data_IF_571493339716
#
_entry.id   IF_571493339716
#
_cell.length_a   1.000
_cell.length_b   1.000
_cell.length_c   1.000
_cell.angle_alpha   90.00
_cell.angle_beta   90.00
_cell.angle_gamma   90.00
#
_symmetry.space_group_name_H-M   'P 1'
#
loop_
_entity.id
_entity.type
_entity.pdbx_description
1 polymer ?
#
# COMPACT_ATOMS: atom_id res chain seq x y z
N UNK A 1 -13.15 21.25 -7.67
CA UNK A 1 -11.83 20.79 -7.13
C UNK A 1 -12.60 19.06 -6.79
N UNK A 2 -11.87 17.66 -7.22
CA UNK A 2 -12.46 16.76 -6.45
C UNK A 2 -11.54 16.27 -5.39
N UNK A 3 -11.80 15.59 -4.59
CA UNK A 3 -11.34 15.50 -3.09
C UNK A 3 -10.87 14.14 -3.54
N UNK A 4 -9.61 13.80 -2.23
CA UNK A 4 -8.56 12.94 -2.19
C UNK A 4 -9.33 11.56 -2.64
N UNK A 5 -10.47 11.50 -2.03
CA UNK A 5 -11.41 9.98 -2.22
C UNK A 5 -11.92 9.72 -3.80
N UNK A 6 -12.25 10.81 -4.35
CA UNK A 6 -12.95 10.97 -5.91
C UNK A 6 -11.49 10.54 -6.91
N UNK A 7 -10.40 11.57 -6.36
CA UNK A 7 -9.61 11.32 -7.21
C UNK A 7 -8.65 9.53 -7.28
N UNK A 8 -8.39 9.43 -5.94
CA UNK A 8 -8.00 7.71 -6.14
C UNK A 8 -8.94 6.95 -6.45
N UNK A 9 -10.40 7.34 -6.56
CA UNK A 9 -11.66 6.44 -7.39
C UNK A 9 -11.85 6.67 -8.99
N UNK A 10 -10.96 7.85 -9.20
CA UNK A 10 -11.09 7.87 -10.73
C UNK A 10 -10.08 7.21 -11.53
N UNK A 11 -8.89 7.09 -11.00
CA UNK A 11 -7.75 6.13 -10.92
C UNK A 11 -8.21 4.66 -11.24
N UNK A 12 -8.35 4.67 -10.34
CA UNK A 12 -9.12 3.12 -9.77
C UNK A 12 -9.93 2.53 -10.80
N UNK A 13 -10.79 3.49 -11.11
CA UNK A 13 -11.90 2.99 -12.42
C UNK A 13 -11.15 2.96 -13.48
N UNK A 14 -10.05 3.72 -14.11
CA UNK A 14 -8.86 3.78 -14.91
C UNK A 14 -8.46 2.22 -15.13
N UNK A 15 -7.58 1.89 -13.79
CA UNK A 15 -6.80 0.30 -14.05
C UNK A 15 -7.43 -1.00 -15.14
N UNK A 16 -6.78 -1.39 -15.64
CA UNK A 16 -7.04 -2.80 -16.13
C UNK A 16 -8.12 -3.81 -14.88
N UNK A 17 -8.38 -4.40 -15.42
CA UNK A 17 -9.33 -5.74 -14.82
C UNK A 17 -8.49 -6.33 -13.84
N UNK A 18 -7.40 -6.86 -14.69
CA UNK A 18 -6.11 -7.63 -13.81
C UNK A 18 -5.64 -6.85 -12.80
N UNK A 19 -5.43 -5.21 -12.91
CA UNK A 19 -5.13 -4.61 -11.57
C UNK A 19 -5.66 -4.71 -10.40
N UNK A 20 -7.22 -4.55 -10.83
CA UNK A 20 -8.17 -4.10 -9.35
C UNK A 20 -8.08 -5.30 -8.90
N UNK A 21 -8.30 -6.75 -9.68
CA UNK A 21 -7.99 -7.84 -8.46
C UNK A 21 -7.00 -7.63 -8.31
N UNK A 22 -5.78 -7.08 -8.63
CA UNK A 22 -4.66 -7.55 -7.93
C UNK A 22 -4.30 -6.68 -6.03
N UNK A 23 -5.69 -5.90 -6.59
CA UNK A 23 -5.31 -5.34 -5.37
C UNK A 23 -6.81 -4.97 -4.15
N UNK A 24 -7.49 -6.27 -4.47
CA UNK A 24 -8.24 -7.29 -3.60
C UNK A 24 -8.32 -8.64 -3.49
N UNK A 25 -8.16 -8.85 -2.11
CA UNK A 25 -7.97 -10.57 -1.65
C UNK A 25 -9.35 -11.22 -2.09
N UNK A 26 -10.54 -11.12 -1.43
CA UNK A 26 -11.36 -11.06 -1.67
C UNK A 26 -12.15 -11.19 -3.14
N UNK A 27 -11.58 -10.46 -4.44
CA UNK A 27 -12.07 -10.42 -5.50
C UNK A 27 -13.06 -9.34 -5.65
N UNK A 28 -13.48 -8.34 -4.67
CA UNK A 28 -14.39 -7.54 -4.44
C UNK A 28 -13.43 -6.27 -5.41
N UNK A 29 -14.30 -6.02 -6.11
CA UNK A 29 -13.28 -4.47 -6.88
C UNK A 29 -13.97 -3.25 -6.88
N UNK A 30 -14.87 -3.18 -5.59
CA UNK A 30 -15.25 -1.72 -5.53
C UNK A 30 -14.64 -1.04 -4.60
N UNK A 31 -14.64 0.36 -5.09
CA UNK A 31 -13.46 1.30 -4.32
C UNK A 31 -14.04 1.67 -3.40
N UNK A 32 -13.63 1.36 -2.00
CA UNK A 32 -14.51 1.89 -0.68
C UNK A 32 -13.84 3.13 -0.13
N UNK A 33 -14.69 4.03 0.86
CA UNK A 33 -13.89 5.09 1.62
C UNK A 33 -13.85 4.33 2.89
N UNK A 34 -14.09 3.56 3.38
CA UNK A 34 -13.82 2.86 4.49
C UNK A 34 -12.76 2.55 5.27
N UNK A 35 -12.83 2.76 6.60
CA UNK A 35 -11.03 2.66 7.59
C UNK A 35 -9.50 3.48 6.98
N UNK A 36 -10.40 3.85 5.50
CA UNK A 36 -8.86 4.51 5.27
C UNK A 36 -8.24 5.64 6.79
N UNK A 37 -6.90 5.63 6.97
CA UNK A 37 -6.49 6.57 7.67
C UNK A 37 -5.35 7.79 7.02
N UNK A 38 -4.80 6.90 5.62
CA UNK A 38 -4.08 7.91 5.07
C UNK A 38 -4.24 7.44 3.32
N UNK A 39 -4.60 8.87 2.69
CA UNK A 39 -4.66 8.56 1.16
C UNK A 39 -3.69 9.68 0.80
N UNK A 40 -2.94 9.56 -0.33
CA UNK A 40 -2.17 10.24 -0.82
C UNK A 40 -2.50 10.40 -2.30
N UNK A 41 -2.93 11.18 -3.82
CA UNK A 41 -3.03 10.79 -4.60
C UNK A 41 -2.64 12.10 -5.74
N UNK A 42 -2.44 11.35 -6.47
CA UNK A 42 -1.99 12.10 -7.49
C UNK A 42 -2.33 11.80 -9.15
N UNK A 43 -1.93 12.75 -10.66
CA UNK A 43 -2.19 11.91 -11.61
C UNK A 43 -1.01 10.45 -12.06
N UNK A 44 -0.22 10.47 -11.20
CA UNK A 44 1.01 9.03 -11.16
C UNK A 44 -0.22 7.63 -10.28
N UNK A 45 -0.92 8.01 -9.21
CA UNK A 45 -1.53 7.12 -8.59
C UNK A 45 -2.14 7.24 -7.63
N UNK A 46 -1.81 6.54 -6.62
CA UNK A 46 -2.82 6.90 -5.24
C UNK A 46 -1.96 5.76 -4.24
N UNK A 47 -1.47 6.08 -3.12
CA UNK A 47 -1.76 4.83 -1.80
C UNK A 47 -2.72 5.17 -0.57
N UNK A 48 -2.97 4.10 -0.41
CA UNK A 48 -4.04 4.09 0.80
C UNK A 48 -3.30 3.56 2.11
N UNK A 49 -4.18 4.08 3.19
CA UNK A 49 -3.26 2.66 4.39
C UNK A 49 -4.59 2.81 4.95
N UNK A 50 -4.97 1.51 5.37
CA UNK A 50 -6.09 1.59 5.96
C UNK A 50 -5.86 0.69 7.24
N UNK A 51 -6.93 0.81 8.29
CA UNK A 51 -6.93 -0.01 9.44
C UNK A 51 -7.41 -1.20 9.45
N UNK A 52 -7.32 -2.06 9.56
CA UNK A 52 -7.39 -3.84 9.52
C UNK A 52 -7.76 -4.42 10.87
N UNK A 53 -8.21 -3.48 11.92
CA UNK A 53 -8.98 -3.47 13.09
C UNK A 53 -7.91 -4.74 14.00
N UNK A 54 -6.81 -4.97 13.44
CA UNK A 54 -6.17 -5.96 14.29
C UNK A 54 -4.49 -5.44 14.52
N UNK A 55 -4.67 -4.16 14.79
CA UNK A 55 -3.29 -3.35 15.38
C UNK A 55 -2.36 -2.88 13.96
N UNK A 56 -2.69 -3.06 13.20
CA UNK A 56 -2.04 -3.13 11.69
C UNK A 56 -2.48 -1.97 10.70
N UNK A 57 -1.69 -1.34 9.82
CA UNK A 57 -2.08 -0.35 9.07
C UNK A 57 -1.67 -1.68 7.08
N UNK A 58 -2.94 -1.33 6.64
CA UNK A 58 -2.23 -2.27 5.55
C UNK A 58 -2.62 -1.51 4.23
N UNK A 59 -2.28 -1.78 3.21
CA UNK A 59 -1.43 -0.83 2.05
C UNK A 59 -2.35 -0.88 0.64
N UNK A 60 -3.08 -0.19 0.33
CA UNK A 60 -3.40 -0.38 -1.14
C UNK A 60 -2.66 0.57 -1.99
N UNK A 61 -1.87 0.47 -3.05
CA UNK A 61 -1.24 1.18 -3.83
C UNK A 61 -1.23 0.73 -5.41
N UNK A 62 -1.57 2.00 -6.08
CA UNK A 62 -1.54 1.92 -7.50
C UNK A 62 -0.61 2.90 -8.05
N UNK A 63 -0.22 2.61 -9.43
CA UNK A 63 0.75 3.39 -10.22
C UNK A 63 0.05 3.21 -11.52
N UNK A 64 -0.53 4.34 -12.01
CA UNK A 64 -0.87 4.14 -13.47
C UNK A 64 0.28 3.55 -14.74
N UNK A 65 0.28 2.70 -15.36
CA UNK A 65 1.18 2.43 -16.14
C UNK A 65 2.13 3.15 -16.93
N UNK A 66 1.67 4.03 -17.46
CA UNK A 66 2.37 5.45 -18.11
C UNK A 66 4.05 5.67 -16.77
N UNK A 67 3.41 5.62 -15.59
CA UNK A 67 4.26 6.06 -14.48
C UNK A 67 4.93 5.33 -13.77
N UNK A 68 4.89 3.66 -14.44
CA UNK A 68 6.15 2.38 -13.42
C UNK A 68 7.31 2.66 -13.70
N UNK A 69 8.07 1.91 -12.86
CA UNK A 69 9.52 1.72 -13.34
C UNK A 69 9.77 3.39 -12.83
N UNK A 70 10.12 4.47 -12.41
CA UNK A 70 10.17 5.28 -12.28
C UNK A 70 10.53 6.01 -10.61
N UNK A 71 10.17 5.38 -9.61
CA UNK A 71 10.38 5.32 -8.31
C UNK A 71 8.89 5.71 -7.33
N UNK A 72 7.73 5.92 -7.82
CA UNK A 72 6.76 6.57 -8.13
C UNK A 72 6.33 5.73 -6.78
N UNK A 73 6.09 4.47 -6.68
CA UNK A 73 5.53 3.65 -5.73
C UNK A 73 6.59 3.91 -4.64
N UNK A 74 7.66 3.91 -4.92
CA UNK A 74 8.67 3.99 -3.37
C UNK A 74 8.62 5.33 -3.17
N UNK A 75 8.47 6.31 -3.38
CA UNK A 75 7.93 7.81 -3.14
C UNK A 75 6.56 7.58 -2.47
N UNK A 76 5.66 7.52 -2.89
CA UNK A 76 4.44 6.80 -1.84
C UNK A 76 4.70 6.53 -1.19
N UNK A 77 5.01 5.13 -0.89
CA UNK A 77 5.27 4.07 0.23
C UNK A 77 5.81 5.26 1.63
N UNK A 78 6.77 5.57 0.92
CA UNK A 78 8.00 6.26 2.56
C UNK A 78 6.93 7.58 2.68
N UNK A 79 6.07 8.43 1.70
CA UNK A 79 5.38 9.31 2.71
C UNK A 79 4.73 8.80 3.55
N UNK A 80 3.77 7.36 3.25
CA UNK A 80 2.57 7.22 4.34
C UNK A 80 3.22 6.77 5.39
N UNK A 81 4.25 6.08 5.04
CA UNK A 81 4.95 5.52 6.18
C UNK A 81 5.97 6.88 7.51
N UNK A 82 6.18 7.79 6.83
CA UNK A 82 6.57 8.86 7.53
C UNK A 82 5.18 9.51 8.22
N UNK A 83 4.10 9.59 7.58
CA UNK A 83 2.97 10.20 8.57
C UNK A 83 1.76 9.24 9.65
N UNK A 84 2.36 7.61 9.90
CA UNK A 84 1.55 6.93 10.60
C UNK A 84 2.41 6.43 11.52
N UNK A 85 2.45 5.94 12.84
CA UNK A 85 3.13 5.57 13.98
C UNK A 85 2.70 4.11 13.94
N UNK A 86 1.20 3.49 13.17
CA UNK A 86 1.29 1.93 13.60
C UNK A 86 1.93 1.22 12.73
N UNK A 87 2.76 0.09 12.85
CA UNK A 87 2.75 -1.10 12.03
C UNK A 87 2.25 -1.19 10.93
N UNK A 88 2.83 -1.37 9.81
CA UNK A 88 1.93 -1.17 8.47
C UNK A 88 2.90 -2.62 7.43
N UNK A 89 1.53 -3.75 6.88
CA UNK A 89 1.75 -4.66 6.11
C UNK A 89 1.54 -4.61 4.61
N UNK A 90 2.07 -4.76 3.83
CA UNK A 90 2.01 -5.03 3.00
C UNK A 90 1.63 -6.70 2.03
N UNK A 91 0.80 -6.43 1.87
CA UNK A 91 0.03 -7.89 0.87
C UNK A 91 -0.08 -7.94 -0.52
N UNK A 92 0.90 -8.88 -1.10
CA UNK A 92 0.66 -8.68 -2.93
C UNK A 92 0.48 -10.39 -3.00
N UNK A 93 -0.87 -10.73 -3.57
CA UNK A 93 -1.26 -11.75 -4.23
C UNK A 93 0.28 -12.36 -5.40
N UNK A 94 -0.10 -13.84 -4.97
CA UNK A 94 0.88 -14.63 -5.89
C UNK A 94 1.45 -14.40 -7.11
N UNK A 95 0.30 -13.86 -7.62
CA UNK A 95 0.06 -13.92 -9.24
C UNK A 95 0.53 -12.14 -9.52
N UNK A 96 0.89 -11.27 -8.70
CA UNK A 96 0.93 -9.81 -8.87
C UNK A 96 2.76 -9.83 -8.67
N UNK A 97 3.19 -10.59 -9.69
CA UNK A 97 4.58 -10.20 -10.13
C UNK A 97 5.17 -9.04 -10.00
N UNK A 98 4.65 -7.90 -10.46
CA UNK A 98 5.25 -6.06 -10.19
C UNK A 98 5.58 -5.95 -8.48
N UNK A 99 3.86 -5.96 -8.25
CA UNK A 99 4.01 -5.93 -6.71
C UNK A 99 4.63 -6.41 -5.30
N UNK A 100 5.36 -7.82 -6.28
CA UNK A 100 6.17 -8.69 -5.36
C UNK A 100 7.73 -8.55 -5.64
N UNK A 101 7.58 -7.80 -6.63
CA UNK A 101 9.16 -7.42 -7.18
C UNK A 101 9.61 -6.25 -6.04
N UNK A 102 8.58 -5.39 -6.34
CA UNK A 102 8.62 -3.80 -5.44
C UNK A 102 9.21 -4.22 -4.05
N UNK A 103 8.21 -4.91 -3.30
CA UNK A 103 8.47 -5.59 -2.10
C UNK A 103 9.28 -5.75 -1.54
N UNK A 104 9.53 -6.70 -2.28
CA UNK A 104 11.18 -7.43 -1.91
C UNK A 104 12.37 -6.52 -2.33
N UNK A 105 12.68 -5.63 -2.86
CA UNK A 105 13.29 -4.90 -2.71
C UNK A 105 13.72 -4.31 -1.97
N UNK A 106 12.92 -3.70 -0.81
CA UNK A 106 12.83 -2.90 -0.02
C UNK A 106 13.37 -3.74 1.73
N UNK A 107 14.28 -3.38 2.15
CA UNK A 107 14.68 -3.67 3.40
C UNK A 107 14.08 -3.85 4.46
N UNK A 108 12.92 -2.47 4.66
CA UNK A 108 12.37 -2.29 5.63
C UNK A 108 11.06 -3.13 5.86
N UNK A 109 10.77 -4.22 5.10
CA UNK A 109 9.84 -5.00 4.85
C UNK A 109 10.03 -6.68 4.81
N UNK A 110 9.97 -7.30 5.42
CA UNK A 110 10.02 -8.47 5.66
C UNK A 110 8.53 -9.36 5.54
N UNK A 111 9.13 -10.71 4.74
CA UNK A 111 7.71 -11.62 4.64
C UNK A 111 7.44 -12.33 6.19
N UNK A 112 6.62 -12.62 6.62
CA UNK A 112 5.63 -13.01 7.64
C UNK A 112 4.59 -14.30 7.49
N UNK A 113 3.93 -14.48 6.28
CA UNK A 113 3.19 -15.00 6.18
C UNK A 113 3.18 -15.43 4.57
N UNK A 114 2.94 -16.41 4.11
CA UNK A 114 2.29 -16.83 2.92
C UNK A 114 1.04 -18.18 3.51
N UNK A 115 0.07 -17.53 2.31
CA UNK A 115 -1.12 -18.30 2.33
C UNK A 115 -1.24 -18.66 0.85
N UNK A 116 -2.09 -19.53 0.49
CA UNK A 116 -2.59 -19.91 -1.14
C UNK A 116 -2.61 -19.02 -1.76
N UNK A 117 -3.15 -17.47 -1.40
CA UNK A 117 -3.50 -16.78 -2.48
C UNK A 117 -2.08 -15.27 -2.25
N UNK A 118 -2.03 -15.04 -1.66
CA UNK A 118 -0.45 -13.71 -1.33
C UNK A 118 0.08 -14.36 -0.39
N UNK A 119 1.25 -13.38 -0.28
CA UNK A 119 2.61 -12.64 0.47
C UNK A 119 1.77 -12.08 1.26
N UNK A 120 2.23 -12.26 2.79
CA UNK A 120 2.40 -11.12 3.62
C UNK A 120 3.65 -10.21 4.24
N UNK A 121 4.43 -9.06 4.17
CA UNK A 121 4.78 -8.35 4.23
C UNK A 121 4.53 -7.19 5.04
N UNK A 122 5.84 -7.12 5.91
CA UNK A 122 5.64 -6.26 7.65
C UNK A 122 6.46 -5.53 7.57
N UNK A 123 6.46 -4.05 7.52
CA UNK A 123 7.01 -3.35 7.88
C UNK A 123 8.37 -3.41 9.14
N UNK A 124 9.40 -3.42 9.03
CA UNK A 124 10.22 -3.49 10.31
C UNK A 124 11.33 -2.64 10.82
N UNK A 125 11.62 -2.57 11.92
CA UNK A 125 12.49 -1.45 12.37
C UNK A 125 11.59 -0.38 13.21
N UNK A 126 10.99 -0.36 13.05
CA UNK A 126 9.61 1.08 13.31
C UNK A 126 9.70 1.14 14.43
N UNK A 127 9.49 -0.24 15.31
CA UNK A 127 9.67 0.26 17.11
C UNK A 127 11.38 0.40 17.73
N UNK A 128 12.12 0.17 16.65
CA UNK A 128 13.74 0.76 17.13
C UNK A 128 13.65 2.29 16.55
N UNK A 129 12.91 2.79 16.16
CA UNK A 129 12.89 4.24 15.35
C UNK A 129 12.31 5.16 16.13
N UNK A 130 11.10 4.58 17.03
CA UNK A 130 10.63 5.10 18.00
C UNK A 130 11.08 5.20 19.40
N UNK A 131 12.34 4.38 19.65
CA UNK A 131 12.43 4.03 20.92
C UNK A 131 13.81 5.21 20.64
N UNK A 132 14.58 5.79 20.20
CA UNK A 132 15.60 7.08 19.80
C UNK A 132 15.01 7.88 20.82
N UNK A 133 14.00 8.53 19.43
CA UNK A 133 13.32 9.43 19.96
C UNK A 133 12.43 9.82 21.30
N UNK A 134 12.00 8.17 22.20
CA UNK A 134 12.10 8.83 23.76
C UNK A 134 12.93 8.55 24.61
N UNK A 135 14.33 8.03 24.37
CA UNK A 135 15.25 8.38 24.87
C UNK A 135 15.94 9.80 24.47
N UNK A 136 16.06 10.79 23.55
CA UNK A 136 16.24 11.89 23.69
C UNK A 136 15.38 13.14 24.75
#
# INVERSE_FOLDING_TARGET
MLDDFSRAKAIYDLLPPEDKKSLSLSGDTTFTNSDVVVRLCSDMGFIELFDGGDGYLYTVLAIVPAFRGKGVADMFLNFALSVVDKPVRYVSKKDNVRSIGFIKKRNDFKLIEENSIAFVYEQVGRELECIPAVQI
#
